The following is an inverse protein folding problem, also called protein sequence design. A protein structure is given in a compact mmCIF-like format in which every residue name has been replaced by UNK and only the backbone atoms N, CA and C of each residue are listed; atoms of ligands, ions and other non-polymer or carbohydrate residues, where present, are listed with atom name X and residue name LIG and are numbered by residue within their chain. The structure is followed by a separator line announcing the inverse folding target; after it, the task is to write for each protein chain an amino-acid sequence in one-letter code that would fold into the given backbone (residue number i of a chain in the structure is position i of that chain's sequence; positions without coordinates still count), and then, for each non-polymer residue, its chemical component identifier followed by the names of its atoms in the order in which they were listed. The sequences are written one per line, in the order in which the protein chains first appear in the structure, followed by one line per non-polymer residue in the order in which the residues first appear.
data_IF_796864036817
#
_entry.id   IF_796864036817
#
_cell.length_a   1.000
_cell.length_b   1.000
_cell.length_c   1.000
_cell.angle_alpha   90.00
_cell.angle_beta   90.00
_cell.angle_gamma   90.00
#
_symmetry.space_group_name_H-M   'P 1'
#
loop_
_entity.id
_entity.type
_entity.pdbx_description
1 polymer ?
#
# COMPACT_ATOMS: atom_id res chain seq x y z
N UNK A 1 -16.10 -10.47 -15.70
CA UNK A 1 -15.16 -11.36 -15.54
C UNK A 1 -15.33 -10.91 -14.03
N UNK A 2 -14.79 -11.38 -12.87
CA UNK A 2 -14.29 -11.04 -11.46
C UNK A 2 -13.07 -10.83 -11.29
N UNK A 3 -12.61 -9.74 -10.64
CA UNK A 3 -11.24 -9.46 -10.02
C UNK A 3 -11.55 -9.50 -8.51
N UNK A 4 -10.58 -10.29 -7.96
CA UNK A 4 -11.07 -10.90 -6.83
C UNK A 4 -9.87 -9.93 -5.83
N UNK A 5 -9.20 -9.26 -4.43
CA UNK A 5 -8.66 -8.77 -3.60
C UNK A 5 -8.73 -9.22 -2.31
N UNK A 6 -8.18 -8.73 -1.65
CA UNK A 6 -8.18 -8.71 -0.11
C UNK A 6 -8.92 -7.52 0.38
N UNK A 7 -9.66 -7.45 0.98
CA UNK A 7 -10.51 -6.43 1.65
C UNK A 7 -11.01 -6.28 3.43
N UNK A 8 -11.16 -5.21 3.83
CA UNK A 8 -10.72 -5.46 5.40
C UNK A 8 -12.16 -5.62 5.54
N UNK A 9 -13.42 -5.14 5.00
CA UNK A 9 -15.18 -5.16 5.47
C UNK A 9 -15.33 -3.81 5.80
N UNK A 10 -14.40 -3.06 5.64
CA UNK A 10 -14.73 -1.47 5.76
C UNK A 10 -15.09 -0.84 4.22
N UNK A 11 -15.96 0.04 5.09
CA UNK A 11 -16.66 0.47 3.06
C UNK A 11 -15.87 1.69 2.29
N UNK A 12 -14.87 1.25 2.23
CA UNK A 12 -13.55 2.18 1.35
C UNK A 12 -13.91 1.01 0.10
N UNK A 13 -13.43 2.27 -1.06
CA UNK A 13 -13.82 1.35 -2.33
C UNK A 13 -11.37 0.99 -2.76
N UNK A 14 -11.52 0.48 -3.59
CA UNK A 14 -10.26 -0.21 -4.06
C UNK A 14 -10.10 0.24 -5.42
N UNK A 15 -9.16 1.31 -5.54
CA UNK A 15 -9.23 2.43 -6.87
C UNK A 15 -8.44 0.86 -7.75
N UNK A 16 -7.25 0.65 -7.64
CA UNK A 16 -6.46 -0.50 -8.76
C UNK A 16 -7.19 -1.33 -9.16
N UNK A 17 -8.29 -2.18 -8.17
CA UNK A 17 -9.11 -3.47 -8.50
C UNK A 17 -10.84 -2.37 -9.58
N UNK A 18 -10.91 -1.58 -9.08
CA UNK A 18 -12.27 -0.68 -9.70
C UNK A 18 -11.72 -0.08 -11.25
N UNK A 19 -10.32 0.29 -10.88
CA UNK A 19 -10.18 0.98 -12.34
C UNK A 19 -10.08 -0.39 -13.44
N UNK A 20 -9.25 -1.17 -12.98
CA UNK A 20 -9.00 -2.70 -13.92
C UNK A 20 -10.63 -3.20 -14.64
N UNK A 21 -11.39 -3.27 -13.20
CA UNK A 21 -12.93 -3.72 -13.69
C UNK A 21 -13.51 -2.78 -14.79
N UNK A 22 -13.56 -1.30 -14.29
CA UNK A 22 -14.17 -0.43 -15.35
C UNK A 22 -13.85 -1.01 -16.84
N UNK A 23 -12.16 -0.57 -16.65
CA UNK A 23 -11.36 -0.93 -18.10
C UNK A 23 -11.79 -1.86 -18.62
N UNK A 24 -12.00 -2.59 -17.98
CA UNK A 24 -12.92 -4.10 -18.64
C UNK A 24 -13.88 -3.79 -19.26
N UNK A 25 -14.64 -3.35 -18.16
CA UNK A 25 -16.12 -2.90 -19.05
C UNK A 25 -16.05 -2.18 -20.16
N UNK A 26 -15.82 -1.34 -19.87
CA UNK A 26 -16.09 0.27 -20.77
C UNK A 26 -15.13 0.66 -21.81
N UNK A 27 -13.58 -0.29 -21.69
CA UNK A 27 -12.55 -0.36 -23.30
C UNK A 27 -12.64 -1.73 -23.81
N UNK A 28 -12.93 -3.07 -23.35
CA UNK A 28 -12.77 -4.31 -23.61
C UNK A 28 -14.61 -4.91 -23.73
N UNK A 29 -15.11 -4.28 -23.27
CA UNK A 29 -16.50 -4.42 -23.18
C UNK A 29 -16.69 -6.09 -22.82
N UNK A 30 -15.83 -6.51 -21.86
CA UNK A 30 -16.46 -7.31 -20.73
C UNK A 30 -17.04 -7.06 -18.93
N UNK A 31 -17.89 -7.09 -18.90
CA UNK A 31 -18.90 -7.13 -18.05
C UNK A 31 -17.95 -7.22 -16.66
N UNK A 32 -17.48 -6.67 -15.28
CA UNK A 32 -16.40 -7.13 -14.63
C UNK A 32 -16.83 -6.23 -13.55
N UNK A 33 -17.04 -7.36 -12.07
CA UNK A 33 -17.11 -6.59 -11.10
C UNK A 33 -15.37 -6.97 -10.05
N UNK A 34 -15.35 -6.57 -8.78
CA UNK A 34 -14.76 -6.48 -7.70
C UNK A 34 -15.53 -6.98 -7.35
N UNK A 35 -14.54 -8.29 -6.33
CA UNK A 35 -15.00 -8.84 -5.35
C UNK A 35 -13.93 -8.75 -3.89
N UNK A 36 -14.02 -7.85 -3.09
CA UNK A 36 -13.22 -8.08 -1.78
C UNK A 36 -13.30 -9.28 -1.16
N UNK A 37 -12.13 -10.28 -0.65
CA UNK A 37 -12.04 -11.30 -0.15
C UNK A 37 -11.85 -10.63 1.43
N UNK A 38 -12.67 -11.14 2.62
CA UNK A 38 -12.51 -10.60 4.18
C UNK A 38 -11.74 -11.76 4.54
N UNK A 39 -11.22 -10.98 5.62
CA UNK A 39 -9.87 -11.96 6.34
C UNK A 39 -10.57 -14.05 6.17
N UNK A 40 -11.96 -13.62 7.29
CA UNK A 40 -12.47 -14.92 7.85
C UNK A 40 -13.52 -14.92 6.94
N UNK A 41 -13.24 -15.67 5.47
CA UNK A 41 -13.93 -16.33 4.48
C UNK A 41 -14.43 -17.53 4.89
N UNK A 42 -15.74 -18.05 3.83
CA UNK A 42 -16.00 -19.28 3.47
C UNK A 42 -15.34 -19.75 2.16
N UNK A 43 -14.07 -20.66 2.25
CA UNK A 43 -13.82 -20.64 0.91
C UNK A 43 -14.76 -21.88 -0.16
N UNK A 44 -15.51 -22.71 0.05
CA UNK A 44 -16.52 -23.97 -0.02
C UNK A 44 -17.68 -22.45 -0.70
N UNK A 45 -18.25 -21.83 -0.13
CA UNK A 45 -19.18 -20.67 -0.38
C UNK A 45 -18.87 -19.88 -1.69
N UNK A 46 -17.09 -19.41 -1.72
CA UNK A 46 -16.82 -18.49 -2.57
C UNK A 46 -16.69 -19.53 -3.90
N UNK A 47 -16.27 -20.77 -3.99
CA UNK A 47 -16.02 -21.21 -5.13
C UNK A 47 -17.39 -21.66 -5.49
N UNK A 48 -18.62 -22.03 -4.55
CA UNK A 48 -19.78 -22.23 -5.17
C UNK A 48 -20.59 -20.73 -5.71
N UNK A 49 -20.39 -20.25 -5.34
CA UNK A 49 -20.42 -18.31 -5.45
C UNK A 49 -19.63 -18.34 -7.19
N UNK A 50 -18.54 -18.58 -7.44
CA UNK A 50 -17.44 -18.22 -8.41
C UNK A 50 -18.31 -19.64 -9.74
N UNK A 51 -18.84 -20.74 -9.36
CA UNK A 51 -19.57 -21.74 -10.57
C UNK A 51 -21.21 -21.03 -10.60
N UNK A 52 -21.30 -20.26 -9.85
CA UNK A 52 -22.30 -19.57 -10.50
C UNK A 52 -22.21 -19.03 -11.50
N UNK A 53 -21.60 -17.61 -11.13
CA UNK A 53 -21.63 -16.50 -11.73
C UNK A 53 -20.62 -17.11 -13.39
N UNK A 54 -19.82 -18.42 -13.14
CA UNK A 54 -19.39 -18.36 -14.23
C UNK A 54 -19.84 -19.28 -15.58
N UNK A 55 -21.36 -20.27 -14.91
CA UNK A 55 -22.21 -20.43 -15.19
C UNK A 55 -22.38 -20.00 -17.28
N UNK A 56 -22.28 -20.46 -18.17
CA UNK A 56 -22.35 -20.74 -19.17
C UNK A 56 -20.92 -19.09 -19.38
N UNK A 57 -20.53 -19.24 -18.92
CA UNK A 57 -19.65 -17.59 -19.40
C UNK A 57 -18.00 -18.58 -19.61
N UNK A 58 -17.17 -17.29 -20.33
CA UNK A 58 -15.88 -17.91 -20.06
C UNK A 58 -15.10 -17.71 -19.41
N UNK A 59 -14.19 -18.63 -18.70
CA UNK A 59 -13.89 -18.63 -17.25
C UNK A 59 -12.42 -17.98 -17.02
N UNK A 60 -12.70 -16.58 -17.20
CA UNK A 60 -11.69 -15.55 -16.50
C UNK A 60 -11.82 -15.20 -14.90
N UNK A 61 -10.38 -14.97 -14.37
CA UNK A 61 -11.14 -14.45 -13.02
C UNK A 61 -9.09 -13.67 -13.06
N UNK A 62 -9.51 -12.64 -12.56
CA UNK A 62 -8.21 -11.68 -12.33
C UNK A 62 -8.13 -11.50 -10.79
N UNK A 63 -6.95 -10.79 -10.07
CA UNK A 63 -6.23 -10.91 -8.77
C UNK A 63 -5.27 -9.53 -8.86
N UNK A 64 -5.94 -8.69 -7.85
CA UNK A 64 -5.55 -7.44 -7.34
C UNK A 64 -4.74 -7.70 -6.19
N UNK A 65 -3.32 -7.83 -6.54
CA UNK A 65 -2.45 -7.92 -5.14
C UNK A 65 -2.94 -8.90 -3.83
N UNK A 66 -2.34 -10.17 -3.92
CA UNK A 66 -2.27 -11.31 -3.55
C UNK A 66 -2.09 -10.80 -1.60
N UNK A 67 -0.98 -9.73 -1.22
CA UNK A 67 -0.67 -9.27 -0.12
C UNK A 67 -0.42 -10.40 0.65
N UNK A 68 0.39 -11.71 0.55
CA UNK A 68 0.94 -12.86 0.63
C UNK A 68 0.33 -13.55 1.45
N UNK A 69 -1.20 -13.62 1.25
CA UNK A 69 -2.23 -14.29 1.97
C UNK A 69 -2.16 -15.78 1.42
N UNK A 70 -1.88 -16.34 1.72
CA UNK A 70 -1.57 -18.07 1.39
C UNK A 70 -2.90 -18.19 1.34
N UNK A 71 -4.14 -18.06 1.76
CA UNK A 71 -5.12 -18.75 1.51
C UNK A 71 -6.04 -18.00 0.02
N UNK A 72 -5.59 -17.02 -0.53
CA UNK A 72 -5.65 -16.02 -1.74
C UNK A 72 -5.17 -17.21 -2.85
N UNK A 73 -3.76 -17.24 -2.49
CA UNK A 73 -2.92 -18.03 -3.15
C UNK A 73 -3.61 -19.20 -3.44
N UNK A 74 -3.75 -19.81 -2.66
CA UNK A 74 -4.65 -21.17 -2.75
C UNK A 74 -5.78 -21.74 -3.67
N UNK A 75 -6.52 -20.16 -2.83
CA UNK A 75 -7.88 -20.21 -4.19
C UNK A 75 -7.31 -19.83 -5.75
N UNK A 76 -6.56 -18.67 -6.17
CA UNK A 76 -6.14 -18.92 -7.31
C UNK A 76 -5.44 -20.50 -8.02
N UNK A 77 -5.09 -21.24 -7.15
CA UNK A 77 -4.31 -22.80 -7.21
C UNK A 77 -5.86 -23.06 -8.08
N UNK A 78 -6.87 -23.82 -7.20
CA UNK A 78 -7.90 -23.93 -7.14
C UNK A 78 -8.80 -23.25 -8.24
N UNK A 79 -8.82 -22.33 -8.64
CA UNK A 79 -9.73 -21.89 -9.85
C UNK A 79 -8.71 -22.45 -11.53
N UNK A 80 -7.32 -22.35 -10.80
CA UNK A 80 -6.71 -22.99 -11.87
C UNK A 80 -7.35 -24.58 -12.10
N UNK A 81 -7.13 -25.40 -10.90
CA UNK A 81 -7.22 -26.65 -11.72
C UNK A 81 -8.68 -26.69 -12.36
N UNK A 82 -9.78 -25.66 -11.79
CA UNK A 82 -11.31 -25.50 -12.18
C UNK A 82 -11.28 -25.06 -13.82
N UNK A 83 -9.72 -24.95 -14.64
CA UNK A 83 -9.96 -24.22 -15.90
C UNK A 83 -10.06 -22.94 -16.67
N UNK A 84 -9.51 -22.00 -15.11
CA UNK A 84 -9.85 -20.64 -15.31
C UNK A 84 -8.35 -19.99 -15.93
N UNK A 85 -8.65 -19.10 -16.69
CA UNK A 85 -7.75 -18.42 -17.14
C UNK A 85 -7.20 -17.17 -15.50
N UNK A 86 -6.30 -17.41 -15.01
CA UNK A 86 -6.15 -16.03 -14.08
C UNK A 86 -4.81 -15.20 -14.12
N UNK A 87 -5.40 -14.02 -14.18
CA UNK A 87 -4.76 -13.04 -13.95
C UNK A 87 -4.61 -12.08 -12.91
N UNK A 88 -2.84 -11.52 -12.62
CA UNK A 88 -2.62 -10.79 -11.58
C UNK A 88 -1.96 -9.69 -11.73
N UNK A 89 -2.47 -9.07 -11.54
CA UNK A 89 -2.29 -7.28 -11.83
C UNK A 89 -2.49 -6.68 -10.62
N UNK A 90 -1.83 -5.36 -10.23
CA UNK A 90 -2.00 -4.28 -8.66
C UNK A 90 0.07 -4.50 -9.04
N UNK A 91 0.30 -3.82 -7.79
CA UNK A 91 2.22 -3.45 -7.08
C UNK A 91 3.13 -3.96 -8.05
N UNK A 92 2.94 -4.96 -6.86
CA UNK A 92 3.88 -6.04 -6.87
C UNK A 92 3.55 -7.88 -8.18
N UNK A 93 2.82 -7.30 -8.84
CA UNK A 93 2.99 -8.16 -9.20
C UNK A 93 3.79 -9.03 -10.43
N UNK A 94 5.02 -8.08 -10.96
CA UNK A 94 6.06 -8.75 -11.30
C UNK A 94 6.81 -9.57 -10.46
N UNK A 95 7.16 -9.04 -9.39
CA UNK A 95 7.86 -9.94 -8.26
C UNK A 95 7.59 -11.08 -7.37
N UNK A 96 5.85 -10.79 -7.45
CA UNK A 96 5.17 -12.13 -7.17
C UNK A 96 5.53 -12.85 -7.80
N UNK A 97 5.20 -12.72 -9.46
CA UNK A 97 5.20 -13.57 -10.37
C UNK A 97 6.38 -14.14 -10.44
N UNK A 98 7.30 -13.48 -10.80
CA UNK A 98 8.98 -14.22 -10.73
C UNK A 98 9.33 -14.97 -9.41
N UNK A 99 9.00 -14.46 -8.29
CA UNK A 99 9.28 -14.64 -7.13
C UNK A 99 10.56 -14.55 -6.68
N UNK A 100 11.39 -15.02 -5.61
CA UNK A 100 12.73 -14.66 -5.17
C UNK A 100 13.77 -15.46 -6.57
N UNK A 101 15.39 -14.11 -6.16
CA UNK A 101 16.44 -15.12 -7.43
C UNK A 101 17.36 -16.21 -6.49
N UNK A 102 17.49 -17.24 -7.19
CA UNK A 102 17.80 -18.24 -6.93
C UNK A 102 17.32 -19.42 -6.18
N UNK A 103 15.91 -19.50 -6.98
CA UNK A 103 15.39 -20.88 -6.59
C UNK A 103 15.46 -21.92 -6.98
N UNK A 104 15.98 -21.91 -8.10
CA UNK A 104 16.69 -23.35 -8.89
C UNK A 104 17.72 -24.13 -7.50
N UNK A 105 17.99 -23.31 -6.86
CA UNK A 105 18.78 -24.16 -5.73
C UNK A 105 18.24 -23.90 -4.31
N UNK A 106 17.68 -23.19 -4.07
CA UNK A 106 17.16 -22.95 -2.79
C UNK A 106 15.58 -23.47 -2.35
N UNK A 107 15.08 -24.46 -2.08
CA UNK A 107 13.74 -25.09 -1.55
C UNK A 107 12.96 -24.14 -0.67
N UNK A 108 13.92 -23.00 0.33
CA UNK A 108 13.17 -22.77 0.71
C UNK A 108 12.72 -21.03 0.66
N UNK A 109 13.16 -20.37 -0.36
CA UNK A 109 12.68 -19.09 -0.82
C UNK A 109 11.27 -19.38 -1.87
N UNK A 110 11.06 -18.27 -1.44
CA UNK A 110 9.43 -18.29 -2.72
C UNK A 110 9.51 -18.37 -3.70
N UNK A 111 9.13 -19.27 -4.22
CA UNK A 111 9.16 -19.56 -5.71
C UNK A 111 8.39 -18.84 -6.74
N UNK A 112 7.52 -17.80 -6.13
CA UNK A 112 7.04 -17.18 -7.40
C UNK A 112 5.87 -18.01 -7.57
N UNK A 113 4.76 -16.87 -8.19
CA UNK A 113 3.31 -17.16 -8.54
C UNK A 113 3.69 -17.73 -10.38
N UNK A 114 4.43 -18.23 -11.44
CA UNK A 114 4.72 -18.31 -12.29
C UNK A 114 3.78 -19.17 -12.81
N UNK A 115 3.94 -20.65 -11.64
CA UNK A 115 3.34 -21.89 -12.23
C UNK A 115 1.93 -22.01 -11.55
N UNK A 116 1.19 -20.66 -11.12
CA UNK A 116 -0.25 -20.95 -10.63
C UNK A 116 -0.82 -19.61 -11.37
N UNK A 117 0.04 -18.45 -12.24
CA UNK A 117 -0.94 -17.27 -12.80
C UNK A 117 -0.51 -17.40 -14.00
N UNK A 118 -1.77 -17.34 -15.05
CA UNK A 118 -1.36 -17.68 -16.20
C UNK A 118 -1.23 -16.28 -17.12
N UNK A 119 -1.70 -15.35 -16.47
CA UNK A 119 -0.57 -13.61 -16.73
C UNK A 119 -0.58 -12.82 -15.73
N UNK A 120 0.37 -12.17 -15.64
CA UNK A 120 0.86 -11.42 -14.91
C UNK A 120 1.17 -9.95 -15.72
N UNK A 121 0.78 -9.01 -14.84
CA UNK A 121 0.58 -7.23 -15.22
C UNK A 121 0.68 -6.44 -14.44
N UNK A 122 2.39 -6.02 -15.24
CA UNK A 122 2.70 -4.87 -13.99
C UNK A 122 2.89 -3.70 -15.01
N UNK A 123 2.26 -2.82 -13.98
CA UNK A 123 1.89 -1.39 -14.27
C UNK A 123 0.44 -1.22 -14.84
N UNK A 124 -0.13 0.15 -15.91
CA UNK A 124 -1.16 0.67 -16.07
C UNK A 124 -2.04 -0.49 -16.54
N UNK A 125 -3.29 -0.66 -16.66
CA UNK A 125 -4.02 -2.00 -17.10
C UNK A 125 -4.69 -0.97 -18.58
N UNK A 126 -3.60 0.11 -19.25
CA UNK A 126 -4.64 0.41 -20.44
C UNK A 126 -3.36 -0.53 -21.57
N UNK A 127 -2.38 -0.84 -21.06
CA UNK A 127 -1.79 -1.48 -21.99
C UNK A 127 -2.71 -2.54 -22.63
N UNK A 128 -3.44 -3.48 -22.13
CA UNK A 128 -4.41 -4.35 -22.01
C UNK A 128 -5.16 -4.30 -23.75
N UNK A 129 -4.98 -5.64 -24.19
CA UNK A 129 -6.32 -6.19 -25.33
C UNK A 129 -6.76 -7.03 -25.55
N UNK A 130 -7.53 -7.58 -25.73
CA UNK A 130 -8.51 -8.62 -25.67
C UNK A 130 -7.99 -9.68 -26.01
N UNK A 131 -7.02 -10.04 -26.55
CA UNK A 131 -5.97 -10.42 -27.14
C UNK A 131 -4.86 -11.21 -25.97
N UNK A 132 -4.67 -10.91 -25.20
CA UNK A 132 -3.80 -10.76 -23.84
C UNK A 132 -4.53 -11.92 -22.89
N UNK A 133 -6.05 -11.62 -23.05
CA UNK A 133 -6.47 -12.03 -22.35
C UNK A 133 -6.36 -13.72 -21.93
N UNK A 134 -5.84 -14.50 -23.44
CA UNK A 134 -6.04 -15.57 -23.27
C UNK A 134 -4.54 -16.48 -23.36
N UNK A 135 -3.43 -15.26 -23.36
CA UNK A 135 -2.26 -15.81 -22.84
C UNK A 135 -1.68 -16.43 -21.65
N UNK A 136 -0.86 -17.63 -21.47
CA UNK A 136 -0.42 -18.39 -20.95
C UNK A 136 0.81 -17.65 -20.51
N UNK A 137 1.08 -18.08 -18.95
CA UNK A 137 3.00 -18.25 -18.45
C UNK A 137 3.41 -16.92 -19.21
N UNK A 138 2.85 -15.81 -19.13
CA UNK A 138 3.13 -14.67 -19.47
C UNK A 138 3.26 -13.37 -18.49
N UNK A 139 4.19 -12.48 -18.62
CA UNK A 139 4.34 -11.40 -17.89
C UNK A 139 4.73 -10.44 -18.84
N UNK A 140 3.45 -9.37 -18.84
CA UNK A 140 3.01 -8.03 -19.42
C UNK A 140 3.35 -6.80 -18.28
N UNK A 141 4.38 -6.10 -19.34
CA UNK A 141 4.97 -5.08 -18.34
C UNK A 141 5.03 -3.75 -18.69
N UNK A 142 4.10 -2.49 -18.71
CA UNK A 142 3.71 -1.52 -19.04
C UNK A 142 4.19 -0.34 -18.72
N UNK A 143 4.67 0.83 -18.88
CA UNK A 143 5.70 1.71 -18.04
C UNK A 143 3.75 2.85 -17.73
N UNK A 144 4.76 3.16 -16.42
CA UNK A 144 3.56 4.08 -16.07
C UNK A 144 4.22 5.86 -16.20
N UNK A 145 3.17 6.30 -16.54
CA UNK A 145 3.23 7.57 -17.29
C UNK A 145 2.16 8.39 -15.82
N UNK A 146 1.56 9.82 -16.11
CA UNK A 146 0.56 10.55 -15.93
C UNK A 146 -0.96 10.70 -16.79
N UNK A 147 -0.45 9.91 -17.73
CA UNK A 147 -1.75 9.90 -19.06
C UNK A 147 -2.54 8.54 -18.64
N UNK A 148 -2.46 7.84 -17.71
CA UNK A 148 -3.10 6.51 -17.58
C UNK A 148 -4.96 6.32 -17.27
N UNK A 149 -5.55 5.50 -17.79
CA UNK A 149 -6.50 5.32 -17.47
C UNK A 149 -7.16 5.21 -15.95
N UNK A 150 -7.81 6.84 -15.32
CA UNK A 150 -8.46 6.65 -13.66
C UNK A 150 -9.76 6.42 -13.58
N UNK A 151 -10.89 6.39 -14.53
CA UNK A 151 -12.06 6.37 -14.64
C UNK A 151 -12.85 5.35 -13.98
N UNK A 152 -13.44 5.40 -12.72
CA UNK A 152 -13.92 4.02 -11.49
C UNK A 152 -15.37 4.39 -11.36
N UNK A 153 -15.89 2.96 -11.66
CA UNK A 153 -17.41 2.70 -11.39
C UNK A 153 -17.26 2.03 -10.14
N UNK A 154 -17.89 3.70 -9.26
CA UNK A 154 -17.60 3.01 -7.46
C UNK A 154 -18.57 1.96 -7.42
N UNK A 155 -19.56 1.85 -8.39
CA UNK A 155 -20.69 0.51 -8.13
C UNK A 155 -20.38 -0.45 -8.07
N UNK A 156 -19.26 -0.91 -8.47
CA UNK A 156 -19.03 -2.30 -9.66
C UNK A 156 -18.06 -3.50 -7.94
N UNK A 157 -17.93 -2.86 -7.38
CA UNK A 157 -17.55 -3.61 -5.80
C UNK A 157 -18.38 -4.44 -5.14
N UNK A 158 -17.92 -5.21 -4.48
CA UNK A 158 -18.63 -6.62 -2.89
C UNK A 158 -17.89 -6.69 -2.30
N UNK A 159 -17.93 -6.92 -0.85
CA UNK A 159 -17.29 -8.08 -0.43
C UNK A 159 -18.13 -9.26 0.03
N UNK A 160 -16.80 -10.49 0.35
CA UNK A 160 -17.35 -11.60 0.38
C UNK A 160 -16.77 -12.21 2.20
N UNK A 161 -17.44 -12.67 2.62
CA UNK A 161 -17.25 -13.35 3.64
C UNK A 161 -18.19 -14.60 3.88
N UNK A 162 -18.87 -14.91 4.03
CA UNK A 162 -19.98 -16.08 4.00
C UNK A 162 -20.83 -15.46 2.77
N UNK A 163 -21.29 -14.65 2.57
CA UNK A 163 -22.09 -13.94 0.91
C UNK A 163 -21.61 -13.10 0.75
N UNK A 164 -22.07 -13.24 -0.54
CA UNK A 164 -22.07 -11.86 -1.27
C UNK A 164 -22.82 -10.29 -1.23
N UNK A 165 -21.98 -9.63 -0.86
CA UNK A 165 -22.39 -8.09 -0.36
C UNK A 165 -22.28 -7.09 -1.14
N UNK A 166 -22.98 -6.45 -1.60
CA UNK A 166 -23.25 -5.19 -2.27
C UNK A 166 -22.82 -3.85 -1.42
N UNK A 167 -21.07 -3.63 -1.75
CA UNK A 167 -20.38 -2.45 -1.29
C UNK A 167 -20.83 -1.12 -1.29
N UNK A 168 -21.54 -0.28 -0.31
CA UNK A 168 -21.94 1.23 -0.91
C UNK A 168 -20.23 1.45 -0.03
N UNK A 169 -19.53 2.69 -1.20
CA UNK A 169 -18.42 3.03 -1.09
C UNK A 169 -18.64 4.52 -0.24
N UNK A 170 -17.70 4.68 0.61
CA UNK A 170 -18.32 6.01 1.97
C UNK A 170 -16.86 6.49 1.85
N UNK A 171 -15.71 5.88 1.72
CA UNK A 171 -14.22 6.56 0.97
C UNK A 171 -13.85 5.53 0.09
N UNK A 172 -13.74 7.29 -0.96
CA UNK A 172 -12.91 6.82 -2.15
C UNK A 172 -11.55 6.66 -1.78
N UNK A 173 -10.53 6.77 -3.21
CA UNK A 173 -9.00 7.06 -3.25
C UNK A 173 -9.14 7.92 -4.66
N UNK A 174 -7.93 8.95 -4.39
CA UNK A 174 -8.08 9.71 -5.60
C UNK A 174 -6.37 9.75 -6.19
N UNK A 175 -6.13 9.15 -7.40
CA UNK A 175 -4.11 9.08 -7.65
C UNK A 175 -3.87 10.52 -7.56
N UNK A 176 -3.22 11.31 -7.12
CA UNK A 176 -2.04 12.31 -7.58
C UNK A 176 -0.69 12.33 -7.83
N UNK A 177 -0.25 10.94 -7.20
CA UNK A 177 0.98 11.14 -7.67
C UNK A 177 1.18 9.50 -8.10
N UNK A 178 2.26 9.12 -8.41
CA UNK A 178 2.79 7.22 -8.63
C UNK A 178 4.09 7.73 -8.56
N UNK A 179 4.56 6.33 -7.44
CA UNK A 179 5.41 6.16 -6.88
C UNK A 179 5.94 7.22 -5.59
N UNK A 180 7.27 7.91 -5.46
CA UNK A 180 7.53 8.36 -4.20
C UNK A 180 8.71 9.18 -4.49
N UNK A 181 8.64 9.72 -4.25
CA UNK A 181 9.77 10.68 -4.50
C UNK A 181 10.99 10.66 -3.94
N UNK A 182 11.10 10.18 -2.26
CA UNK A 182 12.06 9.95 -1.54
C UNK A 182 12.93 8.67 -2.08
N UNK A 183 11.74 7.85 -2.34
CA UNK A 183 12.20 6.46 -3.30
C UNK A 183 13.13 6.08 -4.62
N UNK A 184 13.86 7.57 -4.98
CA UNK A 184 14.76 7.92 -5.76
C UNK A 184 15.93 8.21 -5.14
N UNK A 185 15.70 8.49 -3.98
CA UNK A 185 17.24 8.14 -3.49
C UNK A 185 18.19 7.00 -3.02
N UNK A 186 18.53 6.80 -3.70
CA UNK A 186 20.21 6.39 -3.46
C UNK A 186 20.98 6.20 -2.24
N UNK A 187 20.71 4.71 -1.32
CA UNK A 187 21.94 4.62 0.04
C UNK A 187 22.18 3.54 -0.09
N UNK A 188 23.41 3.20 0.97
CA UNK A 188 24.27 2.04 1.39
C UNK A 188 24.24 2.44 2.48
N UNK A 189 23.40 1.15 3.61
CA UNK A 189 23.78 1.24 4.99
C UNK A 189 24.40 -0.18 5.25
N UNK A 190 25.05 -0.28 6.29
CA UNK A 190 25.40 -1.31 7.22
C UNK A 190 24.13 -1.76 8.22
N UNK A 191 23.27 -3.00 8.15
CA UNK A 191 23.20 -3.58 9.14
C UNK A 191 23.38 -5.03 9.79
N UNK A 192 23.11 -4.81 11.25
CA UNK A 192 23.86 -5.81 11.56
C UNK A 192 22.49 -6.91 11.44
N UNK A 193 23.01 -8.00 12.35
CA UNK A 193 22.22 -9.61 11.99
C UNK A 193 20.72 -9.05 12.59
N UNK A 194 19.64 -9.87 13.04
CA UNK A 194 18.76 -10.03 13.56
C UNK A 194 18.81 -10.44 15.33
N UNK A 195 18.24 -9.88 16.29
CA UNK A 195 19.01 -10.20 17.81
C UNK A 195 19.29 -11.09 18.02
N UNK A 196 18.11 -12.06 17.67
CA UNK A 196 17.82 -13.57 17.72
C UNK A 196 18.64 -14.14 16.91
N UNK A 197 19.73 -13.81 16.10
CA UNK A 197 20.53 -14.34 15.56
C UNK A 197 22.16 -13.60 16.40
N UNK A 198 21.85 -13.22 17.84
CA UNK A 198 23.53 -12.71 18.18
C UNK A 198 24.51 -13.58 18.37
N UNK A 199 24.08 -14.77 19.34
CA UNK A 199 24.61 -15.79 19.33
C UNK A 199 25.70 -16.32 17.84
N UNK A 200 25.36 -16.40 16.93
CA UNK A 200 25.88 -16.67 15.74
C UNK A 200 27.02 -15.39 15.28
N UNK A 201 28.12 -15.66 15.15
CA UNK A 201 28.72 -14.47 14.59
C UNK A 201 28.71 -13.94 13.16
N UNK A 202 27.31 -13.79 12.61
CA UNK A 202 27.05 -13.04 11.60
C UNK A 202 27.74 -11.56 11.44
N UNK A 203 28.54 -11.27 10.36
CA UNK A 203 29.29 -10.05 10.12
C UNK A 203 28.15 -9.06 9.92
N UNK A 204 27.80 -7.68 10.35
CA UNK A 204 27.31 -6.29 9.62
C UNK A 204 27.32 -7.01 8.21
N UNK A 205 25.85 -6.20 7.26
CA UNK A 205 26.22 -6.77 5.93
C UNK A 205 25.42 -5.86 5.41
N UNK A 206 26.30 -5.06 4.04
CA UNK A 206 26.57 -4.09 3.25
C UNK A 206 24.82 -4.35 2.50
N UNK A 207 23.55 -3.05 2.67
CA UNK A 207 22.64 -3.30 1.89
C UNK A 207 22.44 -1.78 0.99
N UNK A 208 22.09 -1.98 -0.43
CA UNK A 208 21.93 -0.86 -1.00
C UNK A 208 20.47 -0.67 -1.16
N UNK A 209 19.95 0.83 -0.86
CA UNK A 209 18.69 0.64 -1.18
C UNK A 209 17.99 2.22 -1.87
N UNK A 210 17.17 1.99 -2.31
CA UNK A 210 16.35 3.70 -2.83
C UNK A 210 15.59 3.59 -2.18
N UNK A 211 15.63 4.74 -1.29
CA UNK A 211 13.92 5.40 -0.29
C UNK A 211 14.28 4.35 1.25
N UNK A 212 13.50 4.06 1.69
CA UNK A 212 13.17 3.31 3.17
C UNK A 212 13.18 2.35 2.48
N UNK A 213 14.25 1.17 3.23
CA UNK A 213 15.10 -0.26 2.79
C UNK A 213 13.74 -0.88 3.18
N UNK A 214 12.41 -1.26 3.54
CA UNK A 214 10.97 -1.83 4.14
C UNK A 214 10.79 -1.60 2.74
N UNK A 215 10.68 -0.58 2.23
CA UNK A 215 9.21 -0.31 1.12
C UNK A 215 10.02 -1.30 -0.32
N UNK A 216 9.29 -1.06 -0.84
CA UNK A 216 9.60 -1.58 -2.30
C UNK A 216 8.82 -0.95 -3.46
N UNK A 217 8.17 0.24 -3.03
CA UNK A 217 7.86 1.47 -4.12
C UNK A 217 9.01 1.49 -5.19
N UNK A 218 10.20 1.98 -5.23
CA UNK A 218 11.45 2.11 -5.79
C UNK A 218 11.02 0.96 -7.05
N UNK A 219 10.91 -0.67 -6.29
CA UNK A 219 10.78 -1.54 -7.40
C UNK A 219 9.69 -1.64 -7.83
N UNK A 220 8.78 -1.24 -7.53
CA UNK A 220 7.41 -1.24 -7.96
C UNK A 220 7.02 -0.60 -9.00
N UNK A 221 7.01 0.28 -8.53
CA UNK A 221 7.12 1.72 -9.87
C UNK A 221 7.87 1.99 -10.80
N UNK A 222 9.27 2.23 -10.17
CA UNK A 222 10.48 2.48 -11.00
C UNK A 222 10.10 4.05 -11.65
N UNK A 223 9.35 4.64 -10.60
CA UNK A 223 8.48 5.75 -11.36
C UNK A 223 8.36 7.05 -10.44
N UNK A 224 8.17 8.07 -10.71
CA UNK A 224 7.46 9.20 -10.02
C UNK A 224 7.39 10.06 -10.48
N UNK A 225 6.02 10.97 -10.54
CA UNK A 225 5.19 11.43 -11.29
C UNK A 225 3.64 12.25 -10.93
N UNK A 226 3.60 13.43 -10.79
CA UNK A 226 2.31 13.71 -10.59
C UNK A 226 1.11 13.49 -11.83
N UNK A 227 -0.03 13.00 -11.71
CA UNK A 227 -0.94 12.67 -12.91
C UNK A 227 -1.16 14.07 -13.27
N UNK A 228 -1.84 13.93 -14.71
CA UNK A 228 -2.28 15.19 -15.72
C UNK A 228 -3.60 15.73 -14.43
N UNK A 229 -3.44 17.14 -14.36
CA UNK A 229 -4.55 17.50 -13.61
C UNK A 229 -5.84 17.77 -14.04
N UNK A 230 -5.82 17.45 -15.35
CA UNK A 230 -7.61 17.04 -15.95
C UNK A 230 -8.28 15.82 -15.46
N UNK A 231 -7.22 14.79 -15.68
CA UNK A 231 -7.36 12.93 -15.18
C UNK A 231 -7.63 13.46 -13.62
N UNK A 232 -7.16 13.93 -12.73
CA UNK A 232 -7.18 14.16 -11.34
C UNK A 232 -8.81 14.69 -11.26
N UNK A 233 -8.94 15.98 -11.58
CA UNK A 233 -10.13 16.46 -11.79
C UNK A 233 -11.10 15.74 -11.97
N UNK A 234 -10.95 14.92 -13.10
CA UNK A 234 -12.40 13.63 -13.44
C UNK A 234 -12.20 12.81 -12.54
N UNK A 235 -11.37 12.29 -11.76
CA UNK A 235 -11.18 11.39 -10.57
C UNK A 235 -12.20 11.73 -9.38
N UNK A 236 -11.75 13.08 -9.24
CA UNK A 236 -12.85 13.59 -8.18
C UNK A 236 -14.39 14.22 -8.83
N UNK A 237 -14.26 14.73 -9.82
CA UNK A 237 -15.73 14.54 -10.34
C UNK A 237 -16.72 13.06 -10.12
N UNK A 238 -16.09 11.80 -10.36
CA UNK A 238 -16.48 10.60 -10.63
C UNK A 238 -16.91 10.23 -9.19
N UNK A 239 -16.35 10.20 -8.09
CA UNK A 239 -16.69 10.04 -6.97
C UNK A 239 -17.87 10.38 -6.50
N UNK A 240 -18.45 9.06 -5.91
CA UNK A 240 -20.03 9.89 -5.16
C UNK A 240 -19.94 10.70 -4.57
N UNK A 241 -21.59 10.80 -4.21
CA UNK A 241 -22.00 12.24 -3.64
C UNK A 241 -22.82 11.81 -2.69
N UNK A 242 -22.78 12.59 -1.20
CA UNK A 242 -23.47 12.42 -0.41
C UNK A 242 -24.33 14.00 0.26
N UNK A 243 -25.21 14.35 -0.08
CA UNK A 243 -25.83 15.23 0.65
C UNK A 243 -25.62 17.04 -0.14
N UNK A 244 -24.97 16.88 -1.32
CA UNK A 244 -24.22 17.42 -2.60
C UNK A 244 -22.67 17.49 -2.16
N UNK A 245 -22.29 17.06 -1.51
CA UNK A 245 -20.87 16.80 -1.36
C UNK A 245 -19.86 15.47 -1.92
N UNK A 246 -18.87 15.32 -2.32
CA UNK A 246 -18.37 14.11 -3.13
C UNK A 246 -17.44 13.70 -0.92
N UNK A 247 -18.41 11.94 -0.89
CA UNK A 247 -17.30 10.91 -0.31
C UNK A 247 -16.35 11.49 0.27
N UNK A 248 -15.67 11.50 1.53
CA UNK A 248 -14.29 11.61 1.96
C UNK A 248 -13.32 11.02 0.69
N UNK A 249 -12.34 11.01 0.63
CA UNK A 249 -11.06 10.18 -0.19
C UNK A 249 -9.80 10.27 0.43
N UNK A 250 -9.17 9.09 0.20
CA UNK A 250 -7.73 9.02 0.02
C UNK A 250 -6.97 9.92 -0.79
N UNK A 251 -5.95 10.75 -0.53
CA UNK A 251 -5.42 11.43 -1.83
C UNK A 251 -3.81 10.32 -1.68
N UNK A 252 -4.08 9.52 -3.15
CA UNK A 252 -2.95 8.73 -3.29
C UNK A 252 -1.69 9.57 -3.66
N UNK A 253 -0.60 9.81 -2.74
CA UNK A 253 0.81 10.63 -3.02
C UNK A 253 1.16 10.07 -1.76
N UNK A 254 2.72 10.03 -1.60
CA UNK A 254 3.09 10.03 -0.76
C UNK A 254 4.06 11.93 -0.14
N UNK A 255 3.89 12.80 -0.82
CA UNK A 255 4.18 14.13 -0.94
C UNK A 255 2.95 14.91 -1.15
N UNK A 256 2.09 15.05 -0.43
CA UNK A 256 0.45 15.21 -1.05
C UNK A 256 0.63 17.02 -0.61
N UNK A 257 1.23 17.50 0.90
CA UNK A 257 1.23 18.93 0.95
C UNK A 257 1.20 19.99 0.05
N UNK A 258 2.36 19.55 -0.90
CA UNK A 258 3.04 20.90 -2.11
C UNK A 258 1.94 20.84 -2.85
N UNK A 259 0.96 19.95 -3.06
CA UNK A 259 0.14 19.81 -4.50
C UNK A 259 -1.30 20.43 -4.00
N UNK A 260 -1.86 20.12 -2.66
CA UNK A 260 -2.78 20.15 -1.81
C UNK A 260 -3.50 21.76 -2.05
N UNK A 261 -2.88 22.75 -1.67
CA UNK A 261 -3.23 23.78 -2.22
C UNK A 261 -4.54 24.39 -3.58
N UNK A 262 -3.11 24.07 -4.63
CA UNK A 262 -3.50 23.58 -5.62
C UNK A 262 -4.84 23.26 -6.41
N UNK A 263 -4.72 22.05 -5.51
CA UNK A 263 -5.77 20.81 -5.77
C UNK A 263 -7.19 21.62 -5.25
N UNK A 264 -7.44 22.41 -4.39
CA UNK A 264 -8.43 22.87 -3.41
C UNK A 264 -8.76 23.87 -4.40
N UNK A 265 -8.43 24.87 -4.44
CA UNK A 265 -8.44 25.92 -5.52
C UNK A 265 -8.92 25.16 -6.98
N UNK A 266 -8.70 24.43 -7.39
CA UNK A 266 -8.92 23.64 -8.76
C UNK A 266 -10.46 22.86 -8.65
N UNK A 267 -10.63 22.03 -7.52
CA UNK A 267 -11.61 21.72 -7.16
C UNK A 267 -12.92 22.54 -7.28
N UNK A 268 -12.58 24.06 -6.21
CA UNK A 268 -13.32 25.26 -6.43
C UNK A 268 -13.88 25.34 -7.72
N UNK A 269 -12.81 25.74 -8.69
CA UNK A 269 -12.86 26.56 -9.83
C UNK A 269 -13.57 25.65 -10.95
N UNK A 270 -14.13 24.10 -10.57
CA UNK A 270 -14.76 22.61 -11.42
C UNK A 270 -16.48 22.52 -10.68
N UNK A 271 -16.20 23.49 -9.23
CA UNK A 271 -17.74 23.61 -8.88
C UNK A 271 -17.54 21.94 -8.04
N UNK A 272 -16.10 21.44 -7.95
CA UNK A 272 -16.50 20.28 -6.98
C UNK A 272 -16.53 20.45 -5.85
N UNK A 273 -17.52 19.95 -4.94
CA UNK A 273 -17.59 20.30 -3.67
C UNK A 273 -17.15 18.51 -2.75
N UNK A 274 -16.15 19.42 -2.13
CA UNK A 274 -15.23 17.79 -1.30
C UNK A 274 -15.98 18.45 -0.07
N UNK A 275 -16.03 17.20 0.67
CA UNK A 275 -16.60 17.09 2.28
C UNK A 275 -14.78 16.85 3.14
N UNK A 276 -13.90 15.88 2.70
CA UNK A 276 -12.84 15.81 3.33
C UNK A 276 -11.70 14.87 2.31
N UNK A 277 -10.84 15.11 2.67
CA UNK A 277 -9.34 14.55 2.12
C UNK A 277 -8.73 14.10 3.41
N UNK A 278 -8.03 12.87 2.99
CA UNK A 278 -7.42 12.01 4.23
C UNK A 278 -6.01 12.03 3.33
N UNK A 279 -5.02 12.33 3.70
CA UNK A 279 -3.73 12.24 3.53
C UNK A 279 -2.77 11.34 3.85
N UNK A 280 -2.00 10.52 3.80
CA UNK A 280 -0.21 10.04 3.72
C UNK A 280 0.61 10.86 3.90
N UNK A 281 1.15 10.66 4.70
CA UNK A 281 2.51 11.58 4.57
C UNK A 281 3.69 11.32 5.24
N UNK A 282 4.39 11.77 5.06
CA UNK A 282 6.14 11.94 5.79
C UNK A 282 6.16 13.32 6.69
N UNK A 283 7.16 12.54 7.67
CA UNK A 283 7.21 14.16 8.63
C UNK A 283 8.25 14.77 7.71
N UNK A 284 8.96 14.82 7.14
CA UNK A 284 9.57 15.87 6.45
C UNK A 284 9.16 16.46 5.21
N UNK A 285 7.63 15.40 4.95
CA UNK A 285 6.80 16.58 3.62
C UNK A 285 6.11 17.58 4.93
N UNK A 286 5.78 17.27 6.42
CA UNK A 286 5.32 18.02 7.10
C UNK A 286 6.17 18.96 7.38
N UNK A 287 6.99 19.15 7.95
CA UNK A 287 8.25 20.07 8.45
C UNK A 287 8.28 21.34 7.33
N UNK A 288 8.67 20.42 6.16
CA UNK A 288 9.03 21.40 5.09
C UNK A 288 7.93 22.38 4.22
N UNK A 289 6.64 22.00 4.14
CA UNK A 289 5.45 22.47 4.24
C UNK A 289 4.60 22.73 4.93
N UNK A 290 5.59 23.41 6.51
CA UNK A 290 4.43 24.03 7.60
C UNK A 290 4.03 25.18 7.58
N UNK A 291 4.72 26.12 6.54
CA UNK A 291 3.81 27.35 6.50
C UNK A 291 2.37 27.66 5.12
N UNK A 292 2.81 26.53 4.68
CA UNK A 292 1.91 25.88 3.51
C UNK A 292 0.61 25.70 3.75
N UNK A 293 0.76 24.83 4.93
CA UNK A 293 -0.32 24.21 5.74
C UNK A 293 -1.05 25.10 6.94
N UNK A 294 -0.91 26.34 6.83
CA UNK A 294 -1.75 27.60 7.19
C UNK A 294 -2.34 28.14 6.26
N UNK A 295 -1.99 28.31 5.15
CA UNK A 295 -2.85 29.04 4.15
C UNK A 295 -4.08 27.39 3.16
N UNK A 296 -3.12 26.26 3.53
CA UNK A 296 -3.89 25.45 2.78
C UNK A 296 -5.21 25.00 3.67
N UNK A 297 -5.20 25.03 5.22
CA UNK A 297 -6.30 24.80 5.99
C UNK A 297 -7.01 26.13 6.24
N UNK A 298 -6.50 27.25 5.88
CA UNK A 298 -7.60 28.71 5.74
C UNK A 298 -8.52 28.36 4.57
N UNK A 299 -8.13 27.79 3.58
CA UNK A 299 -8.72 27.58 2.55
C UNK A 299 -9.96 26.67 2.73
N UNK A 300 -9.41 25.44 3.28
CA UNK A 300 -10.19 24.01 3.30
C UNK A 300 -10.99 24.60 4.31
N UNK A 301 -11.03 25.48 5.14
CA UNK A 301 -12.09 25.94 6.22
C UNK A 301 -12.89 26.95 5.72
N UNK A 302 -12.58 27.97 4.75
CA UNK A 302 -13.28 28.64 3.87
C UNK A 302 -14.50 27.62 2.83
N UNK A 303 -13.94 26.92 2.35
CA UNK A 303 -14.55 26.07 1.62
C UNK A 303 -15.55 25.02 2.62
N UNK A 304 -15.57 24.52 3.87
CA UNK A 304 -15.83 23.36 4.39
C UNK A 304 -15.52 22.60 4.15
N UNK A 305 -14.12 22.47 4.16
CA UNK A 305 -13.68 20.67 3.64
C UNK A 305 -12.58 20.33 5.17
N UNK A 306 -12.73 19.07 5.02
CA UNK A 306 -11.95 18.85 6.22
C UNK A 306 -10.46 17.75 5.73
N UNK A 307 -9.34 18.53 6.27
CA UNK A 307 -8.10 17.53 6.04
C UNK A 307 -7.65 17.30 7.03
N UNK A 308 -7.50 15.43 6.91
CA UNK A 308 -7.29 14.51 7.62
C UNK A 308 -5.85 13.82 7.38
N UNK A 309 -4.78 14.24 8.73
CA UNK A 309 -3.62 13.15 8.14
C UNK A 309 -3.91 12.02 8.81
N UNK A 310 -4.78 10.98 7.58
CA UNK A 310 -5.00 9.75 8.22
C UNK A 310 -3.73 8.61 8.75
N UNK A 311 -2.51 9.28 7.96
CA UNK A 311 -1.26 7.94 8.75
C UNK A 311 -0.20 9.19 8.59
N UNK A 312 0.77 9.15 9.50
CA UNK A 312 1.82 9.95 9.41
C UNK A 312 2.98 8.83 9.11
N UNK A 313 3.61 8.24 8.53
CA UNK A 313 5.07 6.96 8.73
C UNK A 313 6.41 7.84 9.94
N UNK A 314 5.82 7.63 11.06
CA UNK A 314 7.32 8.03 11.91
C UNK A 314 8.35 6.77 12.22
N UNK A 315 7.38 5.25 12.06
CA UNK A 315 7.82 4.50 11.99
C UNK A 315 8.41 3.77 13.44
N UNK A 316 9.73 4.92 13.61
CA UNK A 316 10.47 4.74 15.26
C UNK A 316 10.90 5.94 16.37
N UNK A 317 10.53 6.23 17.20
CA UNK A 317 11.46 6.80 17.78
C UNK A 317 12.68 6.49 18.72
N UNK A 318 13.67 5.63 17.88
CA UNK A 318 14.39 5.83 17.79
C UNK A 318 15.64 5.80 16.70
N UNK A 319 16.66 7.16 17.30
CA UNK A 319 17.12 7.33 16.12
C UNK A 319 18.35 6.37 14.84
N UNK A 320 18.39 5.42 15.85
CA UNK A 320 19.52 4.20 15.30
C UNK A 320 18.30 3.41 14.33
N UNK A 321 17.01 3.15 14.87
CA UNK A 321 16.08 2.50 14.33
C UNK A 321 15.60 3.19 12.90
N UNK A 322 15.48 4.43 12.99
CA UNK A 322 14.72 5.31 11.64
C UNK A 322 16.11 5.33 10.83
N UNK A 323 17.63 5.43 11.04
CA UNK A 323 18.79 5.15 10.37
C UNK A 323 19.00 4.12 9.96
N UNK A 324 18.02 2.85 10.46
CA UNK A 324 18.29 0.99 10.00
C UNK A 324 17.07 1.23 8.94
N UNK A 325 16.14 1.64 9.10
CA UNK A 325 14.99 2.08 7.80
C UNK A 325 15.38 3.29 7.02
N UNK A 326 16.62 3.62 6.45
CA UNK A 326 16.67 4.32 5.71
C UNK A 326 15.67 5.31 5.90
N UNK A 327 15.27 6.04 6.98
CA UNK A 327 13.90 6.59 6.80
C UNK A 327 14.51 8.11 6.28
N UNK A 328 15.66 8.58 6.44
CA UNK A 328 15.78 9.81 6.50
C UNK A 328 15.44 10.98 7.09
N UNK A 329 14.82 10.67 8.63
CA UNK A 329 14.11 11.68 9.55
C UNK A 329 15.02 10.95 10.94
N UNK A 330 15.15 12.16 11.66
CA UNK A 330 15.33 12.21 13.42
C UNK A 330 14.36 12.05 14.39
N UNK A 331 14.49 11.46 15.32
CA UNK A 331 13.31 11.75 16.24
C UNK A 331 13.37 13.26 16.36
N UNK A 332 14.08 14.32 16.33
CA UNK A 332 14.10 15.83 16.32
C UNK A 332 13.20 16.48 15.85
N UNK A 333 13.18 15.63 14.60
CA UNK A 333 12.16 16.32 13.00
C UNK A 333 10.87 15.65 13.38
N UNK A 334 10.76 14.15 14.14
CA UNK A 334 9.51 13.55 14.83
C UNK A 334 9.03 14.76 15.99
N UNK A 335 9.74 15.43 16.49
CA UNK A 335 9.20 16.12 17.64
C UNK A 335 8.81 17.68 17.11
N UNK A 336 9.57 18.20 16.20
CA UNK A 336 9.31 19.38 15.36
C UNK A 336 7.73 19.08 14.80
N UNK A 337 7.55 17.88 14.18
CA UNK A 337 5.96 17.76 13.34
C UNK A 337 5.35 17.43 14.03
N UNK A 338 5.29 16.71 15.22
CA UNK A 338 4.17 16.19 16.21
C UNK A 338 3.55 18.68 16.86
N UNK A 339 4.85 18.73 17.16
CA UNK A 339 4.99 20.42 17.72
C UNK A 339 3.71 21.05 16.49
N UNK A 340 4.30 21.09 15.31
CA UNK A 340 3.20 21.80 14.15
C UNK A 340 2.17 21.15 14.35
N UNK A 341 1.76 19.82 14.06
CA UNK A 341 0.35 19.21 14.03
C UNK A 341 -0.39 19.78 15.09
N UNK A 342 0.38 19.82 16.55
CA UNK A 342 -0.44 20.37 17.77
C UNK A 342 -1.02 21.72 17.54
N UNK A 343 0.06 22.61 17.14
CA UNK A 343 -0.02 24.18 16.89
C UNK A 343 -1.08 24.34 15.56
N UNK A 344 -1.53 23.14 14.47
CA UNK A 344 -2.03 23.58 13.75
C UNK A 344 -4.04 23.37 14.31
N UNK A 345 -3.36 22.45 15.04
CA UNK A 345 -4.77 21.66 15.44
C UNK A 345 -5.47 22.39 16.33
N UNK A 346 -4.99 23.27 17.19
CA UNK A 346 -5.11 24.50 18.66
C UNK A 346 -6.13 25.61 17.00
N UNK A 347 -5.22 25.59 16.01
CA UNK A 347 -5.59 26.71 15.37
C UNK A 347 -7.07 26.40 14.25
N UNK A 348 -7.06 25.47 13.87
CA UNK A 348 -8.03 25.28 12.72
C UNK A 348 -9.38 24.03 13.77
N UNK A 349 -8.89 23.49 14.73
CA UNK A 349 -9.84 22.78 15.09
C UNK A 349 -10.63 21.66 14.63
N UNK A 350 -11.83 21.59 14.36
CA UNK A 350 -12.38 20.57 13.38
C UNK A 350 -11.93 20.30 11.82
N UNK A 351 -11.23 21.81 11.41
CA UNK A 351 -11.16 21.19 9.55
C UNK A 351 -9.35 20.43 9.90
N UNK A 352 -9.12 20.73 11.04
CA UNK A 352 -7.51 19.73 10.80
C UNK A 352 -7.77 18.44 11.81
N UNK A 353 -7.76 17.71 10.90
CA UNK A 353 -8.08 16.19 12.06
C UNK A 353 -6.56 15.18 11.93
N UNK A 354 -6.08 14.56 12.62
CA UNK A 354 -4.91 13.87 12.66
C UNK A 354 -4.55 13.07 14.16
N UNK A 355 -5.63 13.00 15.39
CA UNK A 355 -5.59 12.40 16.08
C UNK A 355 -6.28 10.99 16.04
N UNK A 356 -5.70 10.06 16.97
CA UNK A 356 -5.92 8.85 16.87
C UNK A 356 -7.32 8.78 17.29
N UNK A 357 -8.17 9.15 18.13
CA UNK A 357 -9.44 9.53 18.34
C UNK A 357 -10.38 10.03 17.14
N UNK A 358 -9.85 10.54 16.21
CA UNK A 358 -10.32 11.33 14.89
C UNK A 358 -10.38 10.20 13.80
N UNK A 359 -9.65 9.40 14.29
CA UNK A 359 -9.91 7.84 13.13
C UNK A 359 -8.11 7.80 12.47
N UNK A 360 -7.31 8.53 12.99
CA UNK A 360 -5.66 8.29 12.30
C UNK A 360 -5.25 7.31 12.65
N UNK A 361 -4.36 6.50 11.90
CA UNK A 361 -3.70 5.45 12.23
C UNK A 361 -1.69 5.42 11.79
N UNK A 362 -1.07 6.12 12.59
CA UNK A 362 -0.47 6.33 11.96
C UNK A 362 1.42 5.09 12.42
N UNK A 363 2.07 5.16 11.59
CA UNK A 363 2.76 3.99 11.17
C UNK A 363 4.08 3.92 12.84
N UNK A 364 3.87 3.20 12.99
CA UNK A 364 4.96 2.40 14.18
C UNK A 364 5.08 1.23 14.33
N UNK A 365 6.45 0.86 14.20
CA UNK A 365 6.44 -0.31 13.73
C UNK A 365 7.28 -0.61 15.03
N UNK A 366 7.40 -1.79 15.77
CA UNK A 366 7.75 -2.56 16.81
C UNK A 366 6.67 -4.36 16.62
N UNK A 367 7.31 -5.36 16.54
CA UNK A 367 9.03 -5.41 17.18
C UNK A 367 9.27 -5.48 15.44
N UNK A 368 11.15 -5.11 15.63
CA UNK A 368 11.69 -4.52 14.58
C UNK A 368 13.15 -6.08 14.62
N UNK A 369 13.29 -6.07 13.61
CA UNK A 369 14.79 -7.32 13.99
C UNK A 369 15.51 -7.02 14.62
N UNK A 370 16.40 -5.52 15.03
CA UNK A 370 17.41 -4.78 15.64
C UNK A 370 16.54 -4.14 17.07
N UNK A 371 15.36 -4.86 17.86
CA UNK A 371 14.82 -4.17 19.05
C UNK A 371 15.90 -4.79 19.94
N UNK A 372 16.11 -4.18 20.84
CA UNK A 372 17.31 -4.59 22.11
C UNK A 372 17.16 -3.68 23.24
N UNK A 373 17.40 -3.79 24.22
CA UNK A 373 17.09 -3.08 25.48
C UNK A 373 17.39 -1.52 25.59
N UNK A 374 18.14 -1.38 24.85
CA UNK A 374 18.62 0.49 24.71
C UNK A 374 17.83 1.12 23.92
N UNK A 375 17.68 0.30 22.40
CA UNK A 375 16.44 0.98 21.17
C UNK A 375 14.62 0.58 21.97
N UNK A 376 14.84 -0.10 22.63
CA UNK A 376 13.24 0.03 23.24
C UNK A 376 12.98 0.97 24.32
N UNK A 377 14.36 1.24 25.33
CA UNK A 377 14.25 1.95 26.33
C UNK A 377 14.62 3.56 25.90
N UNK A 378 15.54 4.20 24.81
CA UNK A 378 15.31 5.21 24.15
C UNK A 378 13.71 5.81 23.54
N UNK A 379 12.97 4.54 23.17
CA UNK A 379 12.05 4.19 22.57
C UNK A 379 10.52 5.13 23.15
N UNK A 380 10.43 4.37 24.32
CA UNK A 380 9.55 4.20 25.47
C UNK A 380 9.96 5.71 26.36
N UNK A 381 11.52 5.77 25.94
CA UNK A 381 11.79 7.49 26.94
C UNK A 381 11.23 8.48 25.81
N UNK A 382 10.97 8.28 24.41
CA UNK A 382 10.97 9.29 23.63
C UNK A 382 9.30 9.81 23.44
N UNK A 383 8.36 8.63 23.54
CA UNK A 383 6.99 8.89 23.83
C UNK A 383 6.73 9.34 25.17
N UNK A 384 7.45 8.88 26.54
CA UNK A 384 7.44 9.54 27.20
C UNK A 384 7.39 10.90 27.17
N UNK A 385 9.19 11.15 27.11
CA UNK A 385 9.31 12.62 27.24
C UNK A 385 8.33 14.15 26.41
N UNK A 386 7.92 12.81 25.00
CA UNK A 386 7.44 13.86 24.37
C UNK A 386 5.78 14.14 23.87
N UNK A 387 5.48 13.02 24.94
CA UNK A 387 3.82 12.94 25.34
C UNK A 387 3.03 12.24 24.32
N UNK A 388 3.49 11.67 22.93
CA UNK A 388 2.94 11.03 21.64
C UNK A 388 2.06 10.18 21.89
N UNK A 389 1.89 9.40 23.31
CA UNK A 389 0.67 8.40 23.81
C UNK A 389 -0.92 9.58 23.41
N UNK A 390 -0.19 10.90 24.13
CA UNK A 390 -1.75 12.03 23.66
C UNK A 390 -2.68 12.13 22.19
N UNK A 391 -1.90 11.77 20.99
CA UNK A 391 -2.42 12.40 19.85
C UNK A 391 -1.76 11.51 18.77
N UNK A 392 -0.41 10.89 18.67
CA UNK A 392 -0.18 10.37 17.60
C UNK A 392 0.21 8.60 17.18
N UNK A 393 0.07 8.38 18.67
CA UNK A 393 0.55 6.70 19.05
C UNK A 393 -0.49 5.76 18.46
N UNK A 394 -0.15 4.55 17.67
CA UNK A 394 -1.27 3.77 17.64
C UNK A 394 -1.86 3.15 18.69
N UNK A 395 -3.16 2.55 19.05
CA UNK A 395 -3.56 1.59 19.45
C UNK A 395 -2.45 0.34 19.72
N UNK A 396 -1.75 -0.08 18.36
CA UNK A 396 -1.06 -1.28 18.30
C UNK A 396 -0.12 -0.95 17.22
N UNK A 397 1.21 -1.27 17.76
CA UNK A 397 2.26 -1.37 16.74
C UNK A 397 1.85 -2.63 15.62
N UNK A 398 2.74 -2.17 14.68
CA UNK A 398 3.10 -3.21 13.71
C UNK A 398 4.20 -3.78 13.56
N UNK A 399 4.44 -5.05 13.58
CA UNK A 399 5.53 -5.77 13.39
C UNK A 399 5.95 -5.46 12.43
N UNK A 400 7.62 -5.60 11.97
CA UNK A 400 8.17 -5.19 10.69
C UNK A 400 7.89 -6.34 9.74
N UNK A 401 7.22 -6.11 8.31
CA UNK A 401 7.14 -6.90 7.75
C UNK A 401 8.32 -6.90 6.52
N UNK A 402 8.44 -8.34 6.24
CA UNK A 402 9.49 -7.95 4.76
C UNK A 402 8.84 -8.88 4.09
N UNK A 403 8.58 -7.56 2.89
CA UNK A 403 8.22 -8.58 1.82
C UNK A 403 9.53 -9.03 0.63
N UNK A 404 9.26 -10.46 0.00
CA UNK A 404 10.66 -10.98 -0.44
C UNK A 404 11.10 -9.59 -1.31
N UNK A 405 10.38 -8.95 -1.93
CA UNK A 405 11.19 -8.13 -2.82
C UNK A 405 11.51 -7.00 -2.42
N UNK A 406 11.66 -6.22 -1.26
CA UNK A 406 12.09 -5.38 -0.74
C UNK A 406 13.95 -5.65 -0.54
N UNK A 407 14.11 -4.75 -0.10
CA UNK A 407 15.49 -4.68 0.05
C UNK A 407 15.91 -5.15 1.25
N UNK A 408 15.24 -5.16 2.34
CA UNK A 408 15.17 -6.13 3.67
C UNK A 408 15.31 -7.77 2.95
N UNK A 409 14.36 -7.84 2.28
CA UNK A 409 14.64 -9.40 1.70
C UNK A 409 15.37 -9.60 0.82
N UNK A 410 16.43 -8.96 0.34
CA UNK A 410 17.78 -8.63 -0.58
C UNK A 410 18.72 -9.55 1.40
N UNK A 411 18.71 -8.32 1.97
CA UNK A 411 19.68 -8.86 3.54
C UNK A 411 18.90 -10.14 4.07
N UNK A 412 17.63 -10.45 4.13
CA UNK A 412 17.74 -11.89 4.68
C UNK A 412 18.29 -12.54 3.75
N UNK A 413 18.08 -12.92 2.31
CA UNK A 413 18.82 -13.50 1.59
C UNK A 413 20.67 -13.58 1.66
N UNK A 414 21.20 -12.10 1.69
CA UNK A 414 22.25 -12.15 1.96
C UNK A 414 22.76 -13.08 3.85
N UNK A 415 22.07 -12.68 4.44
CA UNK A 415 21.77 -13.71 6.04
C UNK A 415 22.10 -15.06 5.55
N UNK A 416 21.11 -15.63 5.11
CA UNK A 416 20.99 -17.20 4.50
C UNK A 416 22.16 -17.48 3.51
N UNK A 417 22.70 -16.69 2.83
CA UNK A 417 23.76 -17.20 1.70
C UNK A 417 24.87 -17.24 2.71
N UNK A 418 25.51 -16.81 3.65
CA UNK A 418 26.73 -16.57 4.84
C UNK A 418 26.48 -16.96 5.87
N UNK A 419 25.47 -17.94 6.24
CA UNK A 419 25.12 -18.57 7.60
C UNK A 419 24.58 -19.81 7.17
N UNK A 420 24.00 -21.18 8.43
CA UNK A 420 23.19 -21.91 7.99
C UNK A 420 21.77 -21.65 8.19
N UNK A 421 21.20 -20.66 8.70
CA UNK A 421 19.90 -20.29 8.97
C UNK A 421 19.20 -20.15 7.74
N UNK A 422 17.98 -20.07 7.69
CA UNK A 422 17.21 -20.23 7.20
C UNK A 422 15.80 -19.11 7.66
N UNK A 423 14.92 -18.77 6.72
CA UNK A 423 13.68 -18.09 7.59
C UNK A 423 12.46 -18.69 6.82
N UNK A 424 11.68 -18.95 7.41
CA UNK A 424 10.36 -19.45 6.96
C UNK A 424 9.48 -18.22 5.63
N UNK A 425 8.52 -18.53 4.55
CA UNK A 425 8.00 -17.51 3.73
C UNK A 425 6.52 -17.95 3.94
N UNK A 426 5.80 -17.21 4.18
CA UNK A 426 4.47 -16.84 4.90
C UNK A 426 3.78 -16.42 3.47
N UNK A 427 3.62 -16.97 2.16
CA UNK A 427 3.14 -16.44 0.94
C UNK A 427 4.56 -15.36 0.26
N UNK A 428 4.42 -14.24 0.40
CA UNK A 428 5.10 -13.57 -0.46
C UNK A 428 6.00 -13.29 0.85
N UNK A 429 5.72 -13.14 2.02
CA UNK A 429 6.59 -12.72 2.93
C UNK A 429 7.35 -13.43 3.93
N UNK A 430 8.71 -12.65 3.98
CA UNK A 430 9.34 -13.66 5.35
C UNK A 430 9.40 -13.27 6.53
N UNK A 431 9.20 -13.85 7.12
CA UNK A 431 9.01 -14.15 9.19
C UNK A 431 10.63 -14.72 9.47
N UNK A 432 11.19 -12.98 9.62
CA UNK A 432 12.41 -13.05 10.17
C UNK A 432 12.77 -13.25 11.72
N UNK A 433 11.87 -13.43 12.54
CA UNK A 433 11.01 -13.62 13.65
C UNK A 433 11.63 -15.18 14.21
N UNK A 434 11.23 -16.20 13.01
CA UNK A 434 11.38 -17.66 13.08
C UNK A 434 12.65 -18.15 12.21
N UNK A 435 13.59 -17.71 12.49
CA UNK A 435 15.09 -19.20 11.75
C UNK A 435 15.07 -20.41 12.23
N UNK A 436 14.83 -20.63 11.32
CA UNK A 436 15.45 -22.48 11.46
C UNK A 436 16.96 -22.84 10.77
N UNK A 437 17.34 -23.11 11.15
CA UNK A 437 18.81 -24.53 10.49
C UNK A 437 18.62 -25.47 9.50
N UNK A 438 19.10 -24.96 8.24
CA UNK A 438 19.04 -25.63 7.15
C UNK A 438 19.56 -26.94 7.48
#
# INVERSE_FOLDING_TARGET
MVIFTHHTGDPHGLLGAQVAATFFDRKLSIPSVVVGIERDFSKERLLRFVDEYYAGKQKIAAFSHLCGRKDLIQFVQELNQRGFITILGGPQARQDYRGEPGIDSDPYRFSGLKSLVDLAVQGPVDGLRSEHLGMRNRLLEYPWTNHIFLEVDWSNIYTFSDTLKKLKVKMGQVLNAIGCAYACKRQTITLPPPTNLREKDIPELEVRSEGCIFCDVSRDKGYHGAIDRNRLMTQMAGLPEVDGRKIPFELVDEYPIRSLGKLLEDAEQHEIKLSQINLVCRVDDINTHASDLVEILSLARSQDIKIMFSSIGFESFCDQLLQYFCKGITVEDIVECVETLRRLKDRYGSTFLYRREEGANHGFIRPTPWDNSETMQETDRNIFLHRFFDDILPEHSTPLIIHHASYLGDWIRQIESVTDVTFSREGTWIEWWNPSLK
#
